data_IF_298136531388
#
_entry.id   IF_298136531388
#
_cell.length_a   1.000
_cell.length_b   1.000
_cell.length_c   1.000
_cell.angle_alpha   90.00
_cell.angle_beta   90.00
_cell.angle_gamma   90.00
#
_symmetry.space_group_name_H-M   'P 1'
#
loop_
_entity.id
_entity.type
_entity.pdbx_description
1 polymer ?
#
# COMPACT_ATOMS: atom_id res chain seq x y z
N UNK A 1 -19.91 -10.35 1.87
CA UNK A 1 -19.69 -9.47 2.07
C UNK A 1 -18.67 -8.36 0.71
N UNK A 2 -17.67 -8.03 1.32
CA UNK A 2 -16.41 -7.36 0.94
C UNK A 2 -15.85 -7.82 -0.54
N UNK A 3 -16.25 -10.06 -0.46
CA UNK A 3 -15.64 -9.91 -1.77
C UNK A 3 -16.72 -9.95 -2.74
N UNK A 4 -18.10 -9.73 -2.42
CA UNK A 4 -18.98 -9.66 -3.09
C UNK A 4 -19.05 -7.94 -4.25
N UNK A 5 -18.48 -7.36 -2.91
CA UNK A 5 -18.21 -5.52 -3.74
C UNK A 5 -17.24 -5.26 -4.85
N UNK A 6 -16.01 -6.27 -4.27
CA UNK A 6 -14.69 -6.16 -4.87
C UNK A 6 -14.69 -6.94 -6.55
N UNK A 7 -15.95 -8.02 -6.42
CA UNK A 7 -15.91 -8.59 -7.49
C UNK A 7 -16.77 -7.64 -8.67
N UNK A 8 -17.77 -6.77 -8.21
CA UNK A 8 -18.52 -5.55 -8.92
C UNK A 8 -17.84 -4.65 -9.74
N UNK A 9 -16.34 -4.46 -8.64
CA UNK A 9 -15.49 -3.62 -8.99
C UNK A 9 -15.15 -3.71 -10.14
N UNK A 10 -14.57 -2.71 -11.39
CA UNK A 10 -13.54 -3.66 -12.66
C UNK A 10 -12.30 -2.67 -12.32
N UNK A 11 -11.90 -3.71 -10.84
CA UNK A 11 -10.35 -3.74 -10.45
C UNK A 11 -9.89 -4.76 -11.16
N UNK A 12 -8.87 -4.48 -11.73
CA UNK A 12 -7.60 -5.55 -12.17
C UNK A 12 -7.05 -5.93 -10.79
N UNK A 13 -6.53 -6.97 -11.35
CA UNK A 13 -4.98 -7.59 -10.72
C UNK A 13 -3.62 -6.66 -10.62
N UNK A 14 -3.28 -6.71 -11.60
CA UNK A 14 -2.04 -5.50 -12.23
C UNK A 14 -2.04 -4.26 -11.10
N UNK A 15 -3.59 -3.53 -10.84
CA UNK A 15 -3.78 -2.39 -10.23
C UNK A 15 -3.12 -2.44 -8.50
N UNK A 16 -3.38 -3.61 -8.00
CA UNK A 16 -3.68 -4.00 -6.82
C UNK A 16 -1.79 -3.97 -6.69
N UNK A 17 -1.34 -4.96 -7.76
CA UNK A 17 0.41 -5.09 -6.93
C UNK A 17 1.03 -3.76 -7.76
N UNK A 18 0.31 -3.13 -8.47
CA UNK A 18 1.29 -1.87 -8.57
C UNK A 18 0.62 -0.71 -7.32
N UNK A 19 -0.47 -0.90 -7.27
CA UNK A 19 -0.65 -0.12 -5.88
C UNK A 19 0.25 -0.36 -4.10
N UNK A 20 0.66 -1.82 -4.18
CA UNK A 20 1.18 -2.43 -3.50
C UNK A 20 2.79 -2.25 -3.73
N UNK A 21 3.44 -1.96 -4.92
CA UNK A 21 5.09 -1.64 -4.97
C UNK A 21 4.60 0.01 -4.91
N UNK A 22 3.74 0.54 -5.30
CA UNK A 22 3.45 2.65 -4.97
C UNK A 22 3.71 2.20 -3.23
N UNK A 23 2.86 1.65 -2.86
CA UNK A 23 2.79 1.35 -0.95
C UNK A 23 4.50 1.43 -0.23
N UNK A 24 5.31 0.51 -0.90
CA UNK A 24 6.47 -0.10 -0.65
C UNK A 24 7.22 1.60 -0.93
N UNK A 25 7.38 1.50 -2.13
CA UNK A 25 7.90 3.19 -2.39
C UNK A 25 7.82 4.38 -1.79
N UNK A 26 6.58 4.07 -1.42
CA UNK A 26 6.04 5.47 -0.36
C UNK A 26 6.62 5.54 1.01
N UNK A 27 6.24 3.90 1.54
CA UNK A 27 6.92 3.63 2.86
C UNK A 27 8.46 4.27 3.15
N UNK A 28 8.95 3.92 1.78
CA UNK A 28 10.57 3.96 1.76
C UNK A 28 10.88 5.42 2.00
N UNK A 29 10.16 6.60 0.78
CA UNK A 29 10.31 7.66 1.05
C UNK A 29 10.21 8.34 1.92
N UNK A 30 8.93 7.89 2.99
CA UNK A 30 8.39 8.34 4.31
C UNK A 30 9.67 8.48 5.21
N UNK A 31 10.36 7.04 5.20
CA UNK A 31 11.40 6.76 5.96
C UNK A 31 12.97 7.74 5.82
N UNK A 32 13.23 7.90 4.49
CA UNK A 32 13.92 9.15 3.99
C UNK A 32 13.46 10.34 4.49
N UNK A 33 12.13 10.71 4.07
CA UNK A 33 12.03 11.89 4.41
C UNK A 33 11.89 11.71 6.32
N UNK A 34 11.72 11.22 7.15
CA UNK A 34 11.75 11.26 8.25
C UNK A 34 13.21 11.48 8.96
N UNK A 35 14.49 11.28 7.91
CA UNK A 35 15.42 11.24 8.00
C UNK A 35 16.11 13.11 7.80
N UNK A 36 15.34 13.75 6.73
CA UNK A 36 15.90 15.08 6.34
C UNK A 36 15.42 15.97 7.26
N UNK A 37 14.23 15.66 7.90
CA UNK A 37 13.05 17.27 8.34
C UNK A 37 13.32 16.88 9.65
N UNK A 38 13.17 18.14 10.73
CA UNK A 38 13.27 18.26 12.35
C UNK A 38 12.32 17.76 12.44
N UNK A 39 12.25 17.63 14.03
CA UNK A 39 11.54 16.28 14.93
C UNK A 39 10.60 16.71 15.22
N UNK A 40 9.72 17.61 14.94
CA UNK A 40 8.03 18.04 14.36
C UNK A 40 7.15 17.39 13.94
N UNK A 41 8.07 17.36 12.17
CA UNK A 41 7.91 17.07 11.11
C UNK A 41 8.25 15.26 10.59
N UNK A 42 9.03 14.67 11.32
CA UNK A 42 9.78 13.80 11.98
C UNK A 42 8.85 12.61 11.91
N UNK A 43 8.34 12.92 13.48
CA UNK A 43 7.63 11.78 13.95
C UNK A 43 6.00 11.94 13.28
N UNK A 44 5.37 12.71 12.29
CA UNK A 44 4.71 12.89 11.25
C UNK A 44 5.04 11.67 10.46
N UNK A 45 6.17 11.43 9.56
CA UNK A 45 7.20 10.93 8.44
C UNK A 45 6.87 9.45 9.12
N UNK A 46 7.22 8.93 10.16
CA UNK A 46 7.36 8.17 10.58
C UNK A 46 6.45 7.46 11.14
N UNK A 47 5.35 7.66 11.79
CA UNK A 47 3.93 7.50 11.91
C UNK A 47 3.57 6.96 10.28
N UNK A 48 3.57 8.05 9.37
CA UNK A 48 3.19 7.80 7.71
C UNK A 48 4.09 6.56 7.48
N UNK A 49 4.86 6.42 7.68
CA UNK A 49 5.69 5.36 6.96
C UNK A 49 5.76 3.71 7.41
N UNK A 50 5.38 3.67 8.92
CA UNK A 50 4.51 2.69 9.41
C UNK A 50 3.33 2.25 8.79
N UNK A 51 2.11 2.71 9.16
CA UNK A 51 0.87 2.70 8.54
C UNK A 51 0.87 2.13 7.21
N UNK A 52 1.61 2.68 6.09
CA UNK A 52 2.02 2.84 4.59
C UNK A 52 2.35 1.54 4.59
N UNK A 53 3.91 1.00 5.34
CA UNK A 53 4.37 -0.13 5.38
C UNK A 53 3.64 -1.25 5.64
N UNK A 54 2.08 -1.35 6.24
CA UNK A 54 1.46 -2.11 6.77
C UNK A 54 0.75 -2.79 4.98
N UNK A 55 0.09 -1.82 4.18
CA UNK A 55 -0.60 -2.00 2.81
C UNK A 55 -0.34 -3.04 1.70
N UNK A 56 1.37 -2.88 1.52
CA UNK A 56 2.17 -3.51 0.47
C UNK A 56 1.24 -5.68 0.75
N UNK A 57 1.73 -6.13 1.32
CA UNK A 57 1.38 -7.40 1.24
C UNK A 57 0.15 -8.03 1.53
N UNK A 58 -1.25 -6.56 1.99
CA UNK A 58 -2.65 -7.14 1.93
C UNK A 58 -2.98 -6.76 0.64
N UNK A 59 -2.25 -5.75 -0.22
CA UNK A 59 -2.38 -5.33 -1.79
C UNK A 59 -2.20 -6.11 -2.24
N UNK A 60 -0.95 -6.70 -2.24
CA UNK A 60 -0.65 -8.02 -3.05
C UNK A 60 -1.39 -9.21 -3.23
N UNK A 61 -1.71 -9.70 -1.80
CA UNK A 61 -2.84 -11.22 -1.51
C UNK A 61 -3.79 -10.83 -2.27
N UNK A 62 -4.55 -9.73 -1.80
CA UNK A 62 -6.21 -9.47 -2.75
C UNK A 62 -5.75 -9.28 -4.27
N UNK A 63 -4.32 -8.92 -4.62
CA UNK A 63 -4.55 -8.92 -6.38
C UNK A 63 -4.57 -10.38 -6.80
N UNK A 64 -3.93 -11.28 -5.87
CA UNK A 64 -2.86 -12.52 -6.34
C UNK A 64 -4.51 -13.28 -6.11
N UNK A 65 -5.32 -13.15 -5.32
CA UNK A 65 -6.83 -13.83 -4.86
C UNK A 65 -7.60 -13.85 -6.04
N UNK A 66 -7.65 -12.17 -6.65
CA UNK A 66 -8.38 -11.88 -8.41
C UNK A 66 -8.06 -12.20 -9.40
N UNK A 67 -6.70 -12.35 -9.34
CA UNK A 67 -5.91 -12.80 -11.17
C UNK A 67 -5.97 -13.98 -10.68
N UNK A 68 -6.05 -14.94 -9.94
CA UNK A 68 -6.37 -16.83 -10.53
C UNK A 68 -7.55 -16.93 -10.29
N UNK A 69 -8.58 -15.92 -10.14
CA UNK A 69 -10.59 -16.54 -10.60
C UNK A 69 -10.84 -15.90 -12.35
N UNK A 70 -9.28 -15.35 -13.27
CA UNK A 70 -9.70 -15.60 -14.50
C UNK A 70 -9.08 -16.82 -15.28
#
# INVERSE_FOLDING_TARGET
MVVAILRRTPLRDWQLHGSSLGAVGLCIGLWIRAKTVDQEERGNAERRALFVGLWPVLLWLIGDALGEQD
#
